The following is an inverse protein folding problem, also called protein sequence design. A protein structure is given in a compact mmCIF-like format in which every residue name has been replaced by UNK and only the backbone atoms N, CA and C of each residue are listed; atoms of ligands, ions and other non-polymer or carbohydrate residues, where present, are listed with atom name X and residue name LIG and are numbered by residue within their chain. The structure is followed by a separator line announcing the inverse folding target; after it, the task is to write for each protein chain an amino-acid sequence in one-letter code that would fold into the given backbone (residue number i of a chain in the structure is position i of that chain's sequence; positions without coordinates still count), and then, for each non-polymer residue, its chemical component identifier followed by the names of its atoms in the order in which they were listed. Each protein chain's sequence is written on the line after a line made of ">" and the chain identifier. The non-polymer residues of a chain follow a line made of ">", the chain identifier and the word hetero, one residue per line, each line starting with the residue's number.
data_IF_595868670827
#
_entry.id   IF_595868670827
#
_cell.length_a   1.000
_cell.length_b   1.000
_cell.length_c   1.000
_cell.angle_alpha   90.00
_cell.angle_beta   90.00
_cell.angle_gamma   90.00
#
_symmetry.space_group_name_H-M   'P 1'
#
loop_
_entity.id
_entity.type
_entity.pdbx_description
1 polymer ?
#
# COMPACT_ATOMS: atom_id res chain seq x y z
N UNK A 1 -3.37 -3.72 14.90
CA UNK A 1 -2.48 -2.88 15.36
C UNK A 1 -2.45 -1.99 14.56
N UNK A 2 -2.06 -2.09 13.26
CA UNK A 2 -2.77 -1.02 11.92
C UNK A 2 -3.34 -0.16 11.74
N UNK A 3 -4.31 -1.09 11.50
CA UNK A 3 -5.50 -0.33 11.22
C UNK A 3 -6.10 0.78 12.38
N UNK A 4 -6.36 0.90 13.69
CA UNK A 4 -6.47 0.99 14.96
C UNK A 4 -5.76 2.73 14.61
N UNK A 5 -4.47 2.30 14.41
CA UNK A 5 -3.14 3.60 14.37
C UNK A 5 -3.46 4.33 13.71
N UNK A 6 -3.90 4.05 12.31
CA UNK A 6 -4.12 4.96 11.42
C UNK A 6 -5.15 5.47 11.60
N UNK A 7 -6.16 4.69 11.93
CA UNK A 7 -7.73 5.47 12.48
C UNK A 7 -7.67 6.48 13.62
N UNK A 8 -6.66 6.26 14.35
CA UNK A 8 -7.04 7.34 15.50
C UNK A 8 -5.47 8.78 15.31
N UNK A 9 -4.45 8.43 14.51
CA UNK A 9 -3.56 9.33 13.99
C UNK A 9 -4.89 10.61 12.96
N UNK A 10 -5.41 9.83 11.84
CA UNK A 10 -6.35 10.56 11.42
C UNK A 10 -7.25 10.98 12.50
N UNK A 11 -7.73 11.71 13.39
CA UNK A 11 -8.26 12.11 14.26
C UNK A 11 -8.15 13.21 14.90
N UNK A 12 -6.80 12.59 15.29
CA UNK A 12 -5.66 13.64 15.78
C UNK A 12 -5.44 15.32 15.02
N UNK A 13 -4.73 14.58 13.90
CA UNK A 13 -4.88 15.53 12.59
C UNK A 13 -5.85 15.78 11.75
N UNK A 14 -6.66 17.05 11.79
CA UNK A 14 -7.08 17.51 10.89
C UNK A 14 -6.56 18.50 9.58
N UNK A 15 -5.82 19.12 9.45
CA UNK A 15 -5.13 19.82 8.71
C UNK A 15 -4.35 19.48 7.53
N UNK A 16 -3.00 18.84 8.27
CA UNK A 16 -2.46 17.61 7.31
C UNK A 16 -2.29 16.14 7.79
N UNK A 17 -3.75 15.31 7.32
CA UNK A 17 -4.31 13.79 7.44
C UNK A 17 -2.90 13.27 6.98
N UNK A 18 -2.98 13.83 5.99
CA UNK A 18 -2.23 12.71 4.86
C UNK A 18 -1.03 12.55 5.45
N UNK A 19 -0.22 13.68 5.53
CA UNK A 19 1.13 13.20 6.10
C UNK A 19 1.19 12.71 7.29
N UNK A 20 0.67 12.69 8.04
CA UNK A 20 0.38 12.05 9.72
C UNK A 20 0.02 10.69 9.46
N UNK A 21 -0.78 10.97 8.68
CA UNK A 21 -0.89 8.99 8.00
C UNK A 21 -0.23 8.59 7.81
N UNK A 22 0.36 9.33 6.62
CA UNK A 22 2.05 9.01 5.48
C UNK A 22 3.15 8.59 6.15
N UNK A 23 3.17 9.08 7.66
CA UNK A 23 4.55 9.27 8.54
C UNK A 23 4.06 7.67 9.55
N UNK A 24 3.01 7.76 10.31
CA UNK A 24 2.66 6.27 10.68
C UNK A 24 2.93 5.20 10.01
N UNK A 25 1.97 5.07 9.15
CA UNK A 25 2.07 3.94 8.31
C UNK A 25 3.71 3.53 7.70
N UNK A 26 4.55 4.88 7.34
CA UNK A 26 5.96 4.36 7.18
C UNK A 26 6.80 3.81 8.04
N UNK A 27 6.32 3.70 9.13
CA UNK A 27 7.32 2.64 10.24
C UNK A 27 7.22 1.13 9.56
N UNK A 28 5.80 0.57 8.99
CA UNK A 28 5.94 -0.50 8.36
C UNK A 28 6.87 -0.57 7.26
N UNK A 29 7.47 0.03 6.94
CA UNK A 29 8.35 -0.03 5.65
C UNK A 29 9.67 -0.09 6.01
N UNK A 30 9.87 1.23 7.05
CA UNK A 30 11.45 1.11 7.88
C UNK A 30 11.67 -0.25 8.80
N UNK A 31 10.31 -0.74 9.08
CA UNK A 31 10.61 -1.75 10.19
C UNK A 31 11.21 -3.10 9.02
N UNK A 32 10.48 -2.98 7.55
CA UNK A 32 11.22 -4.41 6.84
C UNK A 32 12.59 -3.61 5.95
N UNK A 33 12.97 -2.19 6.13
CA UNK A 33 14.10 -2.36 5.32
C UNK A 33 15.03 -2.57 6.60
N UNK A 34 15.37 -2.60 8.22
CA UNK A 34 15.94 -2.12 9.42
C UNK A 34 15.74 -4.11 9.27
N UNK A 35 14.56 -4.42 9.63
CA UNK A 35 14.93 -6.29 10.55
C UNK A 35 15.37 -6.83 9.75
N UNK A 36 15.13 -7.23 8.64
CA UNK A 36 15.64 -8.49 7.58
C UNK A 36 17.52 -8.55 7.67
N UNK A 37 18.33 -7.34 7.86
CA UNK A 37 19.44 -7.66 8.07
C UNK A 37 19.80 -8.17 9.45
N UNK A 38 19.26 -7.42 10.19
CA UNK A 38 19.31 -8.19 11.43
C UNK A 38 19.36 -9.15 11.93
N UNK A 39 18.12 -9.48 11.48
CA UNK A 39 17.09 -10.96 11.79
C UNK A 39 18.73 -11.83 10.89
N UNK A 40 19.13 -11.45 9.53
CA UNK A 40 19.95 -12.92 8.87
C UNK A 40 21.38 -12.86 9.92
N UNK A 41 21.43 -11.50 10.21
CA UNK A 41 22.88 -11.74 10.84
C UNK A 41 22.88 -12.49 12.60
N UNK A 42 21.90 -12.44 12.91
CA UNK A 42 21.50 -13.52 14.03
C UNK A 42 21.05 -14.84 13.49
N UNK A 43 20.59 -15.51 12.40
CA UNK A 43 20.41 -16.44 12.74
C UNK A 43 21.82 -17.26 11.92
N UNK A 44 22.74 -16.33 11.37
CA UNK A 44 24.05 -16.54 10.72
C UNK A 44 24.79 -17.22 11.93
N UNK A 45 24.96 -16.13 12.66
CA UNK A 45 25.42 -15.91 14.08
C UNK A 45 25.21 -17.14 15.65
N UNK A 46 23.88 -17.65 15.23
CA UNK A 46 23.30 -18.23 16.92
C UNK A 46 22.37 -19.17 15.95
N UNK A 47 21.36 -19.13 15.81
CA UNK A 47 20.04 -20.05 15.44
C UNK A 47 18.99 -18.99 14.99
N UNK A 48 18.01 -19.68 13.79
CA UNK A 48 16.89 -18.63 13.81
C UNK A 48 15.76 -18.66 15.65
N UNK A 49 16.48 -19.98 16.09
CA UNK A 49 15.40 -20.31 17.22
C UNK A 49 15.80 -19.14 18.31
N UNK A 50 16.72 -18.69 18.32
CA UNK A 50 17.59 -17.61 18.92
C UNK A 50 17.08 -16.42 18.39
N UNK A 51 16.97 -16.16 17.50
CA UNK A 51 16.70 -14.73 16.45
C UNK A 51 14.90 -14.36 17.19
N UNK A 52 13.79 -15.62 16.85
CA UNK A 52 12.32 -15.17 17.02
C UNK A 52 12.36 -15.28 18.18
N UNK A 53 13.16 -16.04 19.43
CA UNK A 53 13.10 -15.36 20.86
C UNK A 53 13.32 -14.31 20.87
N UNK A 54 14.44 -13.81 20.93
CA UNK A 54 15.16 -12.50 21.04
C UNK A 54 13.81 -11.19 20.63
N UNK A 55 13.34 -11.48 19.07
CA UNK A 55 12.42 -10.85 18.56
C UNK A 55 10.93 -11.01 19.74
N UNK A 56 10.49 -11.96 20.01
CA UNK A 56 9.87 -12.08 20.81
C UNK A 56 9.53 -11.25 22.51
N UNK A 57 11.46 -11.49 22.90
CA UNK A 57 10.89 -10.92 24.34
C UNK A 57 11.24 -9.33 23.88
N UNK A 58 11.37 -8.47 22.54
CA UNK A 58 11.37 -7.05 22.47
C UNK A 58 10.58 -6.92 22.11
N UNK A 59 9.34 -7.77 21.87
CA UNK A 59 7.94 -7.06 21.07
C UNK A 59 7.31 -7.29 22.74
N UNK A 60 7.28 -8.10 24.03
CA UNK A 60 6.43 -8.13 24.75
C UNK A 60 7.01 -7.32 25.83
N UNK A 61 8.52 -6.49 25.75
CA UNK A 61 8.70 -5.70 26.35
C UNK A 61 8.52 -4.18 26.26
N UNK A 62 8.47 -4.05 24.75
CA UNK A 62 8.36 -2.54 23.93
C UNK A 62 6.83 -2.74 23.82
N UNK A 63 5.89 -3.42 23.15
CA UNK A 63 4.62 -3.32 22.69
C UNK A 63 3.67 -2.77 24.22
N UNK A 64 3.70 -3.80 25.03
CA UNK A 64 3.10 -3.21 26.19
C UNK A 64 3.32 -1.53 26.60
N UNK A 65 4.82 -1.04 26.68
CA UNK A 65 5.13 0.27 27.40
C UNK A 65 4.53 1.35 26.13
N UNK A 66 4.72 0.73 24.83
CA UNK A 66 4.26 1.53 23.88
C UNK A 66 2.74 2.00 23.98
N UNK A 67 2.16 0.64 24.27
CA UNK A 67 0.66 0.95 24.37
C UNK A 67 0.14 2.10 25.40
N UNK A 68 0.64 2.16 26.26
CA UNK A 68 0.75 3.41 27.32
C UNK A 68 0.45 4.50 27.08
N UNK A 69 1.26 5.24 26.13
CA UNK A 69 1.38 6.28 25.48
C UNK A 69 0.02 6.81 24.38
N UNK A 70 -0.70 5.26 24.05
CA UNK A 70 -1.85 5.02 23.23
C UNK A 70 -3.08 5.45 24.13
N UNK A 71 -2.91 5.38 25.41
CA UNK A 71 -4.30 5.30 26.06
C UNK A 71 -5.05 6.98 26.22
N UNK A 72 -4.53 7.98 26.04
CA UNK A 72 -5.09 9.18 25.49
C UNK A 72 -6.01 8.90 24.04
N UNK A 73 -7.39 9.06 24.34
CA UNK A 73 -7.70 8.65 22.93
C UNK A 73 -8.12 10.23 22.75
N UNK A 74 -7.87 10.55 21.76
CA UNK A 74 -8.20 11.76 20.60
C UNK A 74 -9.79 11.70 20.96
N UNK A 75 -10.11 13.11 21.37
CA UNK A 75 -11.60 13.28 21.23
C UNK A 75 -11.93 13.73 20.27
N UNK A 76 -12.99 12.95 19.51
CA UNK A 76 -13.90 12.86 18.53
C UNK A 76 -14.34 14.10 18.74
N UNK A 77 -14.02 15.46 18.02
CA UNK A 77 -14.51 16.36 17.25
C UNK A 77 -15.11 15.74 16.47
N UNK A 78 -16.29 15.91 15.87
CA UNK A 78 -17.22 15.03 14.95
C UNK A 78 -17.06 16.66 14.33
N UNK A 79 -15.83 16.42 12.98
CA UNK A 79 -15.59 17.33 12.12
C UNK A 79 -16.32 16.91 10.82
N UNK A 80 -17.09 18.07 10.75
CA UNK A 80 -18.45 18.16 9.82
C UNK A 80 -17.42 17.73 8.64
N UNK A 81 -18.29 16.82 7.91
CA UNK A 81 -17.17 16.03 6.52
C UNK A 81 -17.36 17.10 5.99
N UNK A 82 -15.98 17.18 4.71
CA UNK A 82 -15.74 18.22 3.67
C UNK A 82 -16.90 18.10 3.00
N UNK A 83 -18.27 19.11 2.99
CA UNK A 83 -18.82 19.69 1.94
C UNK A 83 -18.16 19.15 0.56
N UNK A 84 -19.11 17.88 -0.08
CA UNK A 84 -18.60 17.77 -0.89
C UNK A 84 -20.14 17.03 -1.35
N UNK A 85 -20.86 17.85 -2.75
CA UNK A 85 -22.34 17.50 -3.21
C UNK A 85 -22.36 16.04 -3.33
N UNK A 86 -23.57 15.58 -2.59
CA UNK A 86 -23.18 14.09 -2.82
C UNK A 86 -24.02 13.29 -1.58
N UNK A 87 -23.84 13.61 -0.19
CA UNK A 87 -23.97 13.02 0.87
C UNK A 87 -25.00 12.68 1.16
N UNK A 88 -26.28 13.62 0.85
CA UNK A 88 -27.44 13.69 1.17
C UNK A 88 -27.97 12.79 0.18
N UNK A 89 -27.96 12.14 -0.47
CA UNK A 89 -28.83 11.07 -1.46
C UNK A 89 -28.44 9.78 -1.31
N UNK A 90 -27.61 9.44 -0.04
CA UNK A 90 -27.46 8.27 0.56
C UNK A 90 -26.51 7.25 -0.63
N UNK A 91 -26.34 7.93 -1.53
CA UNK A 91 -25.47 7.24 -3.12
C UNK A 91 -24.22 8.08 -3.62
N UNK A 92 -23.24 7.86 -2.54
CA UNK A 92 -22.32 8.16 -2.99
C UNK A 92 -21.22 8.28 -4.04
N UNK A 93 -21.08 8.83 -5.54
CA UNK A 93 -20.79 9.05 -6.90
C UNK A 93 -21.95 8.13 -7.30
N UNK A 94 -23.22 8.51 -7.04
CA UNK A 94 -24.75 7.33 -7.49
C UNK A 94 -24.78 5.92 -7.88
N UNK A 95 -23.34 5.39 -6.70
CA UNK A 95 -23.51 4.46 -6.39
C UNK A 95 -24.25 3.86 -5.33
N UNK A 96 -24.43 2.79 -4.88
CA UNK A 96 -25.38 1.84 -4.00
C UNK A 96 -23.78 2.05 -2.94
N UNK A 97 -23.87 2.27 -1.45
CA UNK A 97 -22.46 2.33 -1.10
C UNK A 97 -21.70 0.90 -0.27
N UNK A 98 -22.75 0.02 -0.78
CA UNK A 98 -22.27 -1.10 -0.91
C UNK A 98 -21.92 -1.83 -2.07
N UNK A 99 -22.39 -1.16 -3.09
CA UNK A 99 -21.29 -1.16 -4.39
C UNK A 99 -20.29 -0.47 -4.27
N UNK A 100 -20.19 0.64 -4.18
CA UNK A 100 -18.53 1.64 -4.20
C UNK A 100 -17.59 0.84 -3.17
N UNK A 101 -18.24 0.03 -2.00
CA UNK A 101 -17.54 -0.26 -1.22
C UNK A 101 -16.85 -1.28 -1.80
N UNK A 102 -17.48 -2.69 -2.54
CA UNK A 102 -16.95 -3.78 -3.41
C UNK A 102 -15.91 -3.07 -4.43
N UNK A 103 -16.27 -1.94 -4.61
CA UNK A 103 -15.53 -1.63 -6.02
C UNK A 103 -13.98 -1.25 -5.68
N UNK A 104 -14.04 -0.73 -4.26
CA UNK A 104 -12.91 0.07 -3.60
C UNK A 104 -11.88 -1.28 -2.99
N UNK A 105 -12.76 -2.25 -2.41
CA UNK A 105 -12.01 -3.66 -2.63
C UNK A 105 -11.46 -4.59 -3.50
N UNK A 106 -12.13 -4.69 -4.54
CA UNK A 106 -11.32 -5.10 -6.04
C UNK A 106 -10.91 -4.79 -6.56
N UNK A 107 -11.04 -2.75 -6.57
CA UNK A 107 -9.32 -1.98 -7.05
C UNK A 107 -8.12 -2.69 -6.04
N UNK A 108 -8.45 -2.46 -4.75
CA UNK A 108 -7.36 -2.77 -3.57
C UNK A 108 -6.87 -4.08 -3.82
N UNK A 109 -7.32 -5.05 -3.92
CA UNK A 109 -7.36 -6.70 -4.44
C UNK A 109 -6.20 -7.04 -5.96
N UNK A 110 -6.57 -5.87 -6.69
CA UNK A 110 -5.77 -6.01 -8.36
C UNK A 110 -4.14 -5.11 -8.16
N UNK A 111 -4.86 -4.21 -7.15
CA UNK A 111 -3.36 -2.98 -6.69
C UNK A 111 -2.21 -4.12 -6.42
N UNK A 112 -2.84 -4.52 -5.23
CA UNK A 112 -2.03 -5.59 -4.16
C UNK A 112 -1.74 -6.92 -5.04
N UNK A 113 -2.33 -7.28 -5.93
CA UNK A 113 -2.28 -8.47 -6.52
C UNK A 113 -0.57 -7.89 -7.41
N UNK A 114 -0.55 -7.14 -8.20
CA UNK A 114 0.22 -6.27 -9.23
C UNK A 114 1.72 -5.85 -8.17
N UNK A 115 1.22 -5.45 -6.79
CA UNK A 115 2.72 -4.92 -6.06
C UNK A 115 3.10 -5.79 -5.59
N UNK A 116 2.40 -7.49 -5.50
CA UNK A 116 3.06 -8.25 -4.48
C UNK A 116 4.47 -9.30 -5.66
N UNK A 117 4.60 -8.66 -6.72
CA UNK A 117 5.33 -9.29 -7.67
C UNK A 117 6.43 -9.26 -7.57
N UNK A 118 7.13 -7.61 -7.63
CA UNK A 118 8.35 -7.18 -7.48
C UNK A 118 8.87 -7.50 -5.90
N UNK A 119 7.91 -6.99 -4.55
CA UNK A 119 7.92 -7.38 -3.51
C UNK A 119 8.25 -8.48 -2.71
N UNK A 120 7.69 -9.62 -3.09
CA UNK A 120 7.74 -10.98 -3.10
C UNK A 120 8.77 -11.61 -3.29
N UNK A 121 8.85 -11.44 -4.65
CA UNK A 121 9.85 -12.39 -5.77
C UNK A 121 11.28 -11.40 -6.21
N UNK A 122 11.42 -10.46 -5.78
CA UNK A 122 12.30 -9.56 -6.81
C UNK A 122 13.74 -10.68 -6.58
N UNK A 123 13.87 -11.36 -5.06
CA UNK A 123 14.87 -12.63 -4.43
C UNK A 123 15.59 -13.35 -5.53
N UNK A 124 13.94 -14.59 -5.54
CA UNK A 124 14.26 -15.84 -6.88
C UNK A 124 14.21 -15.31 -8.17
N UNK A 125 13.35 -13.61 -8.73
CA UNK A 125 13.75 -13.44 -9.50
C UNK A 125 15.61 -13.00 -10.21
N UNK A 126 15.91 -12.46 -9.46
CA UNK A 126 17.47 -11.96 -9.68
C UNK A 126 18.07 -12.92 -9.61
N UNK A 127 17.88 -14.01 -8.81
CA UNK A 127 18.49 -15.42 -9.12
C UNK A 127 17.99 -16.26 -9.98
N UNK A 128 17.27 -16.18 -10.37
CA UNK A 128 16.99 -16.72 -11.78
C UNK A 128 17.57 -16.05 -13.06
N UNK A 129 17.51 -14.63 -13.03
CA UNK A 129 18.91 -14.17 -14.00
C UNK A 129 20.33 -14.40 -13.67
N UNK A 130 20.14 -14.94 -13.05
CA UNK A 130 21.93 -15.92 -12.69
C UNK A 130 22.91 -14.88 -11.58
N UNK A 131 22.03 -13.49 -11.12
CA UNK A 131 22.42 -12.66 -9.93
C UNK A 131 22.92 -13.62 -8.80
N UNK A 132 23.59 -12.97 -7.47
CA UNK A 132 23.59 -13.30 -6.66
C UNK A 132 22.20 -12.41 -5.61
N UNK A 133 21.83 -13.87 -4.97
CA UNK A 133 20.58 -13.32 -4.51
C UNK A 133 20.74 -12.04 -3.32
N UNK A 134 22.15 -11.64 -2.80
CA UNK A 134 22.47 -10.60 -2.25
C UNK A 134 22.18 -9.27 -3.03
N UNK A 135 22.46 -9.19 -4.44
CA UNK A 135 21.58 -8.11 -5.39
C UNK A 135 19.99 -7.84 -5.03
N UNK A 136 19.41 -9.08 -4.56
CA UNK A 136 17.75 -9.23 -4.61
C UNK A 136 17.40 -8.86 -3.18
N UNK A 137 18.01 -9.20 -2.25
CA UNK A 137 17.86 -8.62 -0.98
C UNK A 137 18.02 -6.88 -0.73
N UNK A 138 19.23 -6.50 -1.62
CA UNK A 138 19.59 -4.69 -1.57
C UNK A 138 18.19 -4.50 -2.08
N UNK A 139 17.68 -4.52 -3.09
CA UNK A 139 17.12 -4.50 -4.14
C UNK A 139 15.65 -4.07 -3.50
N UNK A 140 15.67 -5.11 -2.57
CA UNK A 140 13.93 -5.09 -1.80
C UNK A 140 13.84 -4.15 -0.65
N UNK A 141 15.42 -3.64 -0.11
CA UNK A 141 15.81 -3.17 0.69
C UNK A 141 15.40 -1.40 0.34
N UNK A 142 16.10 -1.11 -0.79
CA UNK A 142 16.14 0.12 -1.40
C UNK A 142 14.35 0.10 -2.07
N UNK A 143 13.89 -0.63 -2.56
CA UNK A 143 12.44 -0.60 -2.71
C UNK A 143 12.14 0.42 -1.51
N UNK A 144 11.73 -0.27 -0.29
CA UNK A 144 11.65 -0.45 1.12
C UNK A 144 11.62 0.50 1.65
N UNK A 145 12.59 1.42 1.49
CA UNK A 145 13.63 2.34 1.70
C UNK A 145 13.04 3.69 1.04
N UNK A 146 13.32 3.32 -0.34
CA UNK A 146 11.95 4.60 -1.52
C UNK A 146 10.37 4.68 -1.11
N UNK A 147 10.20 3.33 -0.59
CA UNK A 147 8.39 3.45 -0.69
C UNK A 147 8.17 4.40 1.33
N UNK A 148 9.32 4.70 1.95
CA UNK A 148 9.27 5.55 2.92
C UNK A 148 9.35 6.84 2.70
N UNK A 149 9.61 7.05 1.95
CA UNK A 149 10.12 8.52 1.28
C UNK A 149 8.61 8.23 0.47
N UNK A 150 8.13 7.78 -0.55
CA UNK A 150 6.86 7.76 -1.13
C UNK A 150 5.80 7.76 -0.44
N UNK A 151 5.55 6.89 0.66
CA UNK A 151 4.48 7.62 1.91
C UNK A 151 4.38 8.77 2.33
N UNK A 152 5.45 9.69 2.53
CA UNK A 152 5.52 10.62 2.90
C UNK A 152 4.76 11.90 1.95
N UNK A 153 5.72 11.84 0.91
CA UNK A 153 5.25 12.56 -0.01
C UNK A 153 3.95 12.31 -1.02
N UNK A 154 3.47 11.18 -1.19
CA UNK A 154 2.04 10.88 -1.63
C UNK A 154 1.02 11.35 -0.32
N UNK A 155 1.50 11.56 1.13
CA UNK A 155 0.63 11.90 1.81
C UNK A 155 0.45 13.34 1.71
N UNK A 156 1.53 14.45 1.20
CA UNK A 156 1.62 16.00 0.64
C UNK A 156 0.66 15.69 -0.38
N UNK A 157 0.83 14.84 -1.49
CA UNK A 157 0.61 15.00 -2.44
C UNK A 157 -1.70 15.06 -2.58
N UNK A 158 -1.53 14.04 -1.26
CA UNK A 158 -3.02 13.57 -0.98
C UNK A 158 -4.04 14.90 -0.50
N UNK A 159 -3.26 15.27 0.23
CA UNK A 159 -3.72 16.73 0.74
C UNK A 159 -4.25 17.68 -0.14
N UNK A 160 -3.48 17.86 -1.79
CA UNK A 160 -3.73 19.01 -2.41
C UNK A 160 -4.53 18.28 -3.33
N UNK A 161 -4.37 17.28 -3.61
CA UNK A 161 -5.32 16.80 -5.05
C UNK A 161 -6.35 15.35 -5.09
N UNK A 162 -6.15 15.62 -3.17
CA UNK A 162 -7.21 14.11 -3.33
C UNK A 162 -6.74 12.46 -3.04
N UNK A 163 -7.47 12.10 -1.99
CA UNK A 163 -6.99 10.54 -2.00
C UNK A 163 -6.95 9.64 -3.64
N UNK A 164 -8.42 9.47 -4.15
CA UNK A 164 -8.30 9.17 -5.53
C UNK A 164 -7.29 9.48 -7.00
N UNK A 165 -6.71 10.55 -6.86
CA UNK A 165 -5.81 11.09 -7.77
C UNK A 165 -4.53 10.55 -7.47
N UNK A 166 -4.42 10.51 -6.18
CA UNK A 166 -3.22 10.41 -5.82
C UNK A 166 -3.41 8.66 -5.33
N UNK A 167 -4.01 7.86 -5.79
CA UNK A 167 -4.34 6.34 -6.03
C UNK A 167 -4.06 6.41 -7.65
N UNK A 168 -4.73 6.89 -8.32
CA UNK A 168 -4.19 7.43 -9.93
C UNK A 168 -2.98 7.09 -10.17
N UNK A 169 -2.48 8.37 -9.90
CA UNK A 169 -0.85 8.60 -9.92
C UNK A 169 -0.06 7.24 -9.30
N UNK A 170 -0.40 7.05 -8.42
CA UNK A 170 0.70 5.92 -7.73
C UNK A 170 0.58 4.65 -8.52
N UNK A 171 -0.85 4.53 -9.14
CA UNK A 171 -1.08 3.01 -9.77
C UNK A 171 -0.88 3.32 -11.34
N UNK A 172 -0.62 4.39 -11.65
CA UNK A 172 0.14 4.81 -13.35
C UNK A 172 1.36 4.70 -12.97
N UNK A 173 2.16 5.22 -12.12
CA UNK A 173 3.48 5.05 -12.38
C UNK A 173 3.94 3.57 -11.62
N UNK A 174 3.43 2.93 -10.74
CA UNK A 174 3.61 1.17 -10.74
C UNK A 174 3.39 0.73 -12.25
N UNK A 175 2.24 1.03 -12.90
CA UNK A 175 1.78 0.30 -13.97
C UNK A 175 3.24 0.69 -15.02
N UNK A 176 3.81 1.63 -14.95
CA UNK A 176 5.09 2.26 -16.02
C UNK A 176 6.31 1.13 -15.14
N UNK A 177 6.44 0.99 -14.17
CA UNK A 177 7.55 0.36 -13.95
C UNK A 177 7.46 -1.40 -13.85
N UNK A 178 5.97 -1.46 -13.92
CA UNK A 178 6.20 -2.90 -14.19
C UNK A 178 6.32 -3.30 -15.81
N UNK A 179 5.58 -2.74 -16.54
CA UNK A 179 6.47 -3.02 -17.92
C UNK A 179 7.56 -2.73 -18.00
N UNK A 180 8.12 -1.75 -17.43
CA UNK A 180 9.77 -1.62 -17.51
C UNK A 180 10.75 -3.10 -17.48
N UNK A 181 10.03 -4.12 -16.07
CA UNK A 181 10.59 -5.15 -15.62
C UNK A 181 10.52 -5.89 -16.68
N UNK A 182 9.92 -6.13 -17.83
CA UNK A 182 9.91 -7.18 -19.11
C UNK A 182 10.83 -6.84 -20.34
N UNK A 183 11.52 -5.84 -20.49
CA UNK A 183 12.73 -5.56 -21.29
C UNK A 183 14.01 -4.79 -20.87
N UNK A 184 14.19 -5.45 -19.57
CA UNK A 184 15.29 -4.86 -18.94
C UNK A 184 15.64 -5.72 -18.04
N UNK A 185 16.36 -6.48 -17.86
CA UNK A 185 16.80 -7.52 -17.09
C UNK A 185 18.68 -7.09 -16.53
N UNK A 186 19.33 -5.97 -16.96
CA UNK A 186 20.14 -5.91 -16.21
C UNK A 186 20.86 -5.45 -15.05
N UNK A 187 21.56 -5.99 -14.14
CA UNK A 187 21.61 -5.52 -12.96
C UNK A 187 21.72 -3.86 -12.15
N UNK A 188 21.79 -2.78 -13.64
CA UNK A 188 21.82 -1.50 -13.13
C UNK A 188 20.19 -1.49 -13.35
N UNK A 189 20.17 -1.89 -14.22
CA UNK A 189 18.33 -1.52 -14.35
C UNK A 189 17.98 -1.84 -13.47
N UNK A 190 17.82 -3.23 -12.89
CA UNK A 190 16.60 -3.42 -11.93
C UNK A 190 17.31 -3.01 -10.68
N UNK A 191 17.99 -2.78 -10.27
CA UNK A 191 17.99 -1.17 -8.81
C UNK A 191 17.56 -0.33 -9.11
N UNK A 192 17.76 0.18 -10.57
CA UNK A 192 16.33 1.65 -10.85
C UNK A 192 15.35 1.46 -10.45
N UNK A 193 14.91 0.06 -11.36
CA UNK A 193 13.31 -0.38 -11.35
C UNK A 193 12.80 -0.60 -10.15
N UNK A 194 13.72 -0.89 -9.16
CA UNK A 194 13.10 -1.20 -7.51
C UNK A 194 13.33 0.26 -6.86
N UNK A 195 13.98 0.85 -6.98
CA UNK A 195 13.87 2.29 -6.43
C UNK A 195 12.84 3.28 -7.05
N UNK A 196 12.34 3.06 -8.63
CA UNK A 196 11.57 3.68 -8.72
C UNK A 196 10.28 2.84 -8.31
N UNK A 197 9.89 1.33 -8.20
CA UNK A 197 8.94 0.73 -7.60
C UNK A 197 8.28 1.61 -6.43
N UNK A 198 9.34 0.86 -5.55
CA UNK A 198 9.43 1.89 -4.31
C UNK A 198 8.82 3.19 -3.74
N UNK A 199 9.57 4.14 -5.25
CA UNK A 199 8.42 5.83 -5.13
C UNK A 199 7.03 5.63 -5.65
N UNK A 200 6.88 4.60 -6.56
CA UNK A 200 5.71 4.90 -7.17
C UNK A 200 4.38 4.44 -5.99
N UNK A 201 4.98 2.83 -5.16
CA UNK A 201 4.06 2.43 -4.59
C UNK A 201 3.28 3.05 -2.95
N UNK A 202 4.22 3.75 -2.57
CA UNK A 202 4.23 4.34 -1.04
C UNK A 202 2.66 4.84 -0.63
N UNK A 203 2.23 5.51 -1.40
CA UNK A 203 0.45 6.50 -1.32
C UNK A 203 -0.40 5.49 -1.70
N UNK A 204 -0.57 4.30 -2.29
CA UNK A 204 -1.38 3.47 -3.04
C UNK A 204 -2.65 3.03 -1.85
N UNK A 205 -1.73 2.52 -0.71
CA UNK A 205 -2.43 1.91 0.09
C UNK A 205 -3.00 3.07 1.43
N UNK A 206 -2.34 4.02 1.64
CA UNK A 206 -3.05 5.00 2.30
C UNK A 206 -4.25 5.83 1.70
N UNK A 207 -3.89 5.68 0.11
CA UNK A 207 -4.76 6.92 -0.66
C UNK A 207 -6.49 5.84 -0.55
N UNK A 208 -6.49 4.54 -0.82
CA UNK A 208 -7.91 3.52 0.23
C UNK A 208 -8.28 4.36 1.27
N UNK A 209 -7.35 4.50 2.20
CA UNK A 209 -8.70 4.87 3.46
C UNK A 209 -9.15 6.44 3.38
N UNK A 210 -8.49 7.19 2.59
CA UNK A 210 -8.68 8.44 2.62
C UNK A 210 -9.67 8.83 1.62
N UNK A 211 -9.98 7.62 0.18
CA UNK A 211 -11.07 7.75 -0.52
C UNK A 211 -12.53 6.80 0.50
N UNK A 212 -12.25 6.06 0.95
CA UNK A 212 -13.22 5.66 2.19
C UNK A 212 -14.02 6.86 3.29
N UNK A 213 -12.92 7.37 3.67
CA UNK A 213 -13.38 8.60 4.11
C UNK A 213 -13.87 10.16 3.85
N UNK A 214 -13.36 9.98 2.55
CA UNK A 214 -14.23 11.04 1.69
C UNK A 214 -15.75 10.73 1.00
N UNK A 215 -15.62 9.53 0.85
CA UNK A 215 -17.09 8.75 0.02
C UNK A 215 -18.10 8.11 1.24
N UNK A 216 -18.18 7.92 2.46
CA UNK A 216 -18.37 7.54 3.66
C UNK A 216 -18.60 8.22 4.57
N UNK A 217 -19.75 8.18 5.62
CA UNK A 217 -20.47 8.61 7.32
C UNK A 217 -19.18 8.08 7.42
N UNK A 218 -18.89 8.99 8.84
CA UNK A 218 -17.79 8.70 10.18
C UNK A 218 -18.17 7.65 10.59
N UNK A 219 -19.34 7.29 10.88
CA UNK A 219 -19.74 6.26 11.78
C UNK A 219 -19.57 4.60 10.77
N UNK A 220 -19.75 4.98 9.91
CA UNK A 220 -19.20 3.63 8.83
C UNK A 220 -17.93 3.12 8.17
N UNK A 221 -17.20 4.64 8.64
CA UNK A 221 -15.67 4.50 7.92
C UNK A 221 -15.01 3.53 8.56
N UNK A 222 -14.88 3.36 10.08
CA UNK A 222 -13.87 1.93 10.68
C UNK A 222 -14.21 0.99 9.80
N UNK A 223 -15.51 0.86 9.85
CA UNK A 223 -15.11 -1.13 9.17
C UNK A 223 -14.71 -1.20 7.85
N UNK A 224 -15.55 0.09 7.29
CA UNK A 224 -15.14 -0.01 5.34
C UNK A 224 -13.55 0.01 5.07
N UNK A 225 -13.46 0.97 6.48
CA UNK A 225 -11.30 0.91 6.28
C UNK A 225 -10.92 -0.26 5.89
N UNK A 226 -11.52 -1.10 7.57
CA UNK A 226 -11.02 -2.13 7.78
C UNK A 226 -11.00 -3.65 7.03
N UNK A 227 -12.29 -3.65 6.32
CA UNK A 227 -12.46 -4.08 5.14
C UNK A 227 -11.91 -4.03 3.86
N UNK A 228 -11.55 -2.75 3.30
CA UNK A 228 -10.67 -2.61 2.23
C UNK A 228 -9.09 -2.91 2.36
N UNK A 229 -8.43 -2.70 3.86
CA UNK A 229 -7.54 -2.99 4.29
C UNK A 229 -7.28 -4.53 4.14
N UNK A 230 -8.33 -5.35 4.74
CA UNK A 230 -8.40 -6.81 4.71
C UNK A 230 -8.16 -7.17 2.83
N UNK A 231 -9.01 -6.29 2.35
CA UNK A 231 -8.40 -6.56 0.96
C UNK A 231 -7.62 -6.85 0.14
N UNK A 232 -6.94 -5.60 0.14
CA UNK A 232 -6.00 -5.31 0.02
C UNK A 232 -4.65 -6.37 0.61
N UNK A 233 -4.76 -6.97 1.71
CA UNK A 233 -3.48 -7.97 2.28
C UNK A 233 -3.73 -9.14 1.80
N UNK A 234 -5.32 -9.30 1.14
CA UNK A 234 -5.65 -10.49 0.70
C UNK A 234 -5.18 -10.67 -0.71
N UNK A 235 -5.01 -9.60 -1.51
CA UNK A 235 -4.49 -9.20 -2.54
C UNK A 235 -2.69 -9.25 -2.77
N UNK A 236 -2.10 -9.02 -1.87
CA UNK A 236 -1.07 -9.35 -1.35
C UNK A 236 -0.85 -10.80 -1.29
N UNK A 237 -1.27 -11.29 -0.65
CA UNK A 237 -1.42 -12.97 0.03
C UNK A 237 -1.09 -13.93 -1.80
N UNK A 238 -2.87 -13.42 -2.42
CA UNK A 238 -3.01 -14.25 -3.41
C UNK A 238 -1.81 -14.35 -4.61
N UNK A 239 -1.58 -12.58 -4.72
CA UNK A 239 -0.50 -12.33 -5.95
C UNK A 239 0.88 -13.00 -5.40
N UNK A 240 1.77 -12.98 -4.37
CA UNK A 240 2.55 -13.68 -3.53
C UNK A 240 2.47 -15.11 -4.21
N UNK A 241 1.19 -16.00 -4.21
CA UNK A 241 1.04 -17.22 -4.65
C UNK A 241 0.95 -17.52 -5.88
N UNK A 242 0.07 -16.41 -6.46
CA UNK A 242 -0.19 -16.16 -7.95
C UNK A 242 1.20 -16.94 -8.81
N UNK A 243 1.89 -15.54 -8.44
CA UNK A 243 3.24 -15.03 -9.07
C UNK A 243 4.58 -16.32 -9.04
N UNK A 244 4.68 -17.10 -7.62
CA UNK A 244 5.05 -18.55 -7.38
C UNK A 244 4.57 -19.63 -8.51
N UNK A 245 3.11 -19.33 -8.29
CA UNK A 245 2.26 -20.86 -9.15
C UNK A 245 2.68 -20.92 -10.49
N UNK A 246 2.44 -19.85 -11.21
CA UNK A 246 2.85 -19.00 -12.30
C UNK A 246 3.77 -19.27 -12.95
N UNK A 247 5.15 -19.42 -12.21
CA UNK A 247 6.85 -18.96 -12.28
C UNK A 247 6.47 -20.66 -12.58
N UNK A 248 6.27 -21.76 -11.46
CA UNK A 248 6.44 -22.99 -11.53
C UNK A 248 5.51 -23.94 -12.85
N UNK A 249 4.87 -23.37 -13.30
CA UNK A 249 4.24 -23.57 -14.44
C UNK A 249 5.25 -23.36 -15.91
N UNK A 250 5.21 -21.95 -15.90
CA UNK A 250 5.96 -21.71 -17.15
C UNK A 250 7.52 -21.60 -16.63
N UNK A 251 8.05 -21.67 -15.78
CA UNK A 251 9.59 -21.69 -15.49
C UNK A 251 10.22 -20.11 -15.77
N UNK A 252 9.09 -18.90 -16.13
CA UNK A 252 9.63 -17.71 -15.96
C UNK A 252 8.65 -16.68 -15.37
N UNK A 253 9.48 -15.37 -14.74
CA UNK A 253 8.67 -14.71 -14.37
C UNK A 253 8.10 -13.77 -14.88
N UNK A 254 8.20 -13.86 -16.22
CA UNK A 254 7.57 -12.39 -17.30
C UNK A 254 6.15 -12.56 -17.34
N UNK A 255 5.51 -14.38 -17.17
CA UNK A 255 4.10 -14.06 -17.01
C UNK A 255 3.65 -13.76 -15.80
N UNK A 256 4.13 -13.88 -14.63
CA UNK A 256 3.97 -12.80 -13.28
C UNK A 256 4.01 -11.90 -13.45
N UNK A 257 4.86 -11.11 -14.52
CA UNK A 257 4.40 -9.38 -14.58
C UNK A 257 3.56 -9.01 -15.49
N UNK A 258 3.54 -10.25 -16.33
CA UNK A 258 2.35 -9.44 -17.75
C UNK A 258 0.88 -9.75 -16.57
N UNK A 259 0.79 -10.44 -15.82
CA UNK A 259 -0.38 -11.00 -14.96
C UNK A 259 -0.70 -9.85 -14.13
N UNK A 260 0.58 -9.36 -13.11
CA UNK A 260 0.52 -8.21 -12.65
C UNK A 260 0.03 -6.61 -13.16
N UNK A 261 0.76 -6.65 -14.29
CA UNK A 261 0.41 -5.36 -15.48
C UNK A 261 -1.45 -5.52 -15.31
N UNK A 262 -2.11 -6.78 -15.63
CA UNK A 262 -3.52 -6.73 -16.03
C UNK A 262 -4.16 -6.83 -14.64
N UNK A 263 -3.54 -6.99 -13.61
CA UNK A 263 -4.35 -6.94 -12.45
C UNK A 263 -4.63 -5.27 -11.96
N UNK A 264 -3.03 -4.27 -12.33
CA UNK A 264 -3.04 -3.17 -12.24
C UNK A 264 -3.99 -2.21 -13.68
N UNK A 265 -3.84 -2.77 -14.54
CA UNK A 265 -4.90 -1.95 -15.27
C UNK A 265 -6.36 -2.14 -14.77
N UNK A 266 -6.74 -3.13 -14.06
CA UNK A 266 -8.00 -3.31 -13.68
C UNK A 266 -8.39 -2.23 -12.46
N UNK A 267 -7.18 -2.37 -11.75
CA UNK A 267 -7.29 -1.36 -10.92
C UNK A 267 -7.78 0.35 -11.16
N UNK A 268 -6.24 0.82 -12.05
CA UNK A 268 -6.74 1.76 -12.67
C UNK A 268 -8.41 2.24 -13.65
N UNK A 269 -8.84 1.05 -13.98
CA UNK A 269 -9.63 0.95 -14.79
C UNK A 269 -10.70 1.03 -13.64
N UNK A 270 -10.93 0.75 -12.26
CA UNK A 270 -12.04 0.91 -11.66
C UNK A 270 -12.20 2.29 -11.12
N UNK A 271 -10.64 2.76 -10.64
CA UNK A 271 -10.55 4.07 -9.64
C UNK A 271 -10.57 5.41 -10.73
N UNK A 272 -10.73 4.82 -12.38
CA UNK A 272 -10.48 5.84 -13.64
C UNK A 272 -11.98 6.20 -13.34
N UNK A 273 -12.92 5.13 -13.72
CA UNK A 273 -14.52 5.42 -13.31
C UNK A 273 -15.07 5.83 -11.82
N UNK A 274 -14.15 5.55 -11.14
CA UNK A 274 -14.90 6.95 -9.99
C UNK A 274 -14.63 7.91 -9.93
N UNK A 275 -13.42 8.37 -11.09
CA UNK A 275 -12.62 9.59 -10.73
C UNK A 275 -13.65 10.48 -12.37
N UNK A 276 -13.76 9.51 -13.04
CA UNK A 276 -14.90 10.11 -14.16
C UNK A 276 -16.07 11.02 -13.40
N UNK A 277 -17.29 10.05 -11.85
CA UNK A 277 -17.66 10.20 -11.63
C UNK A 277 -18.13 11.28 -10.99
N UNK A 278 -16.92 11.54 -10.23
CA UNK A 278 -16.71 12.89 -9.60
C UNK A 278 -16.73 14.11 -10.20
N UNK A 279 -16.06 13.94 -11.18
CA UNK A 279 -16.01 14.96 -12.00
C UNK A 279 -16.87 15.63 -12.80
N UNK A 280 -18.14 14.61 -12.98
CA UNK A 280 -19.51 14.93 -13.25
C UNK A 280 -20.55 15.57 -12.07
N UNK A 281 -20.66 14.90 -11.05
CA UNK A 281 -21.37 15.00 -9.79
C UNK A 281 -20.45 16.42 -9.64
N UNK A 282 -19.33 17.21 -9.61
CA UNK A 282 -19.12 17.86 -9.27
C UNK A 282 -19.89 19.61 -9.84
N UNK A 283 -20.75 20.57 -9.10
CA UNK A 283 -21.41 21.30 -9.73
C UNK A 283 -20.53 22.58 -10.92
N UNK A 284 -20.39 22.29 -12.48
CA UNK A 284 -19.97 23.19 -12.82
C UNK A 284 -19.89 24.69 -12.17
N UNK A 285 -18.93 25.61 -11.64
CA UNK A 285 -18.71 26.51 -11.24
C UNK A 285 -18.94 27.56 -12.31
N UNK A 286 -20.07 28.25 -12.51
CA UNK A 286 -20.19 29.26 -13.54
C UNK A 286 -20.22 30.56 -12.78
#
# INVERSE_FOLDING_TARGET
>A
TFAPLVADTSHWFTRRRGIAVGIVISGNYLAGAIWPPIIQDMIDTADWRVAYMTLAVIAISVLPALNLFLYKRAKIEQTEPLSGSGRDSGRPLGFAPNTLQCAICFAGVGCCIAMSVPQVHIIPYVTDLNFEARHGANMLAIMLGCGVVSRVVSGMISDRIGGLNTLLLGSGLQLVVLVLYLPFDSLTALYVLAAMFGLSQGGIVPSYTIIVRAFFKAEDAGWRIGMTLFFTMLGMAIGGWLAGALYDLTGSYEIAFINAIGFNIANLAIAGIMQQRVTRTAPTAV
#
